data_IF_452859741009
#
_entry.id   IF_452859741009
#
_cell.length_a   1.000
_cell.length_b   1.000
_cell.length_c   1.000
_cell.angle_alpha   90.00
_cell.angle_beta   90.00
_cell.angle_gamma   90.00
#
_symmetry.space_group_name_H-M   'P 1'
#
loop_
_entity.id
_entity.type
_entity.pdbx_description
1 polymer ?
#
# COMPACT_ATOMS: atom_id res chain seq x y z
N UNK A 1 -0.12 22.54 -18.07
CA UNK A 1 0.03 23.58 -16.87
C UNK A 1 0.85 24.24 -17.37
N UNK A 2 1.41 24.26 -18.71
CA UNK A 2 2.04 25.50 -19.72
C UNK A 2 0.72 26.53 -20.00
N UNK A 3 -0.17 25.38 -20.71
CA UNK A 3 -1.28 26.11 -21.01
C UNK A 3 -2.05 27.42 -20.27
N UNK A 4 -1.95 26.82 -18.73
CA UNK A 4 -2.82 27.65 -18.09
C UNK A 4 -2.09 29.31 -17.45
N UNK A 5 -0.46 29.00 -18.22
CA UNK A 5 0.79 29.98 -17.72
C UNK A 5 0.15 31.24 -18.94
N UNK A 6 -0.02 30.32 -20.04
CA UNK A 6 0.14 31.38 -21.12
C UNK A 6 -1.75 32.11 -21.20
N UNK A 7 -2.43 31.18 -20.84
CA UNK A 7 -3.79 32.07 -20.43
C UNK A 7 -3.72 33.06 -18.93
N UNK A 8 -2.76 33.27 -18.20
CA UNK A 8 -2.99 34.12 -17.35
C UNK A 8 -4.03 34.07 -16.32
N UNK A 9 -4.28 32.19 -16.02
CA UNK A 9 -5.30 31.66 -15.07
C UNK A 9 -4.35 31.55 -13.68
N UNK A 10 -4.08 32.65 -13.09
CA UNK A 10 -3.11 31.92 -12.25
C UNK A 10 -4.22 31.08 -10.91
N UNK A 11 -5.67 30.74 -10.83
CA UNK A 11 -6.33 30.74 -9.83
C UNK A 11 -6.57 29.14 -9.94
N UNK A 12 -6.49 28.87 -11.49
CA UNK A 12 -6.73 27.42 -11.67
C UNK A 12 -5.28 26.78 -11.72
N UNK A 13 -4.21 27.60 -12.02
CA UNK A 13 -2.98 27.01 -12.26
C UNK A 13 -2.59 26.95 -10.51
N UNK A 14 -2.79 27.79 -9.58
CA UNK A 14 -2.59 27.28 -8.08
C UNK A 14 -3.34 26.07 -7.55
N UNK A 15 -4.40 26.11 -7.74
CA UNK A 15 -5.18 24.58 -7.60
C UNK A 15 -4.80 23.51 -8.06
N UNK A 16 -3.97 23.51 -9.34
CA UNK A 16 -3.76 22.32 -10.07
C UNK A 16 -2.39 21.85 -9.02
N UNK A 17 -1.29 22.85 -9.08
CA UNK A 17 -0.10 22.79 -8.28
C UNK A 17 -0.48 22.35 -6.65
N UNK A 18 -1.09 23.05 -6.47
CA UNK A 18 -1.93 22.14 -5.03
C UNK A 18 -1.97 20.48 -5.06
N UNK A 19 -3.01 20.31 -5.73
CA UNK A 19 -3.80 18.96 -6.07
C UNK A 19 -2.47 18.25 -6.34
N UNK A 20 -1.28 18.52 -7.06
CA UNK A 20 -0.56 17.62 -7.88
C UNK A 20 0.34 17.17 -6.01
N UNK A 21 0.47 18.53 -5.65
CA UNK A 21 1.28 18.44 -4.54
C UNK A 21 1.17 17.49 -3.59
N UNK A 22 -0.33 17.64 -2.89
CA UNK A 22 -1.40 16.80 -2.33
C UNK A 22 -0.94 15.38 -2.78
N UNK A 23 -1.45 15.25 -3.76
CA UNK A 23 -1.10 13.45 -4.28
C UNK A 23 0.33 13.12 -4.15
N UNK A 24 1.72 14.20 -4.36
CA UNK A 24 2.64 13.26 -4.04
C UNK A 24 2.95 13.10 -2.49
N UNK A 25 2.59 14.59 -1.65
CA UNK A 25 3.20 14.38 -0.49
C UNK A 25 1.93 12.77 0.04
N UNK A 26 0.83 12.54 -0.28
CA UNK A 26 -0.17 11.20 0.09
C UNK A 26 0.55 10.15 -0.13
N UNK A 27 1.35 10.30 -1.32
CA UNK A 27 1.72 8.54 -1.79
C UNK A 27 2.86 8.52 -1.20
N UNK A 28 3.87 9.38 -0.92
CA UNK A 28 5.29 9.36 0.42
C UNK A 28 4.87 9.40 1.87
N UNK A 29 3.63 9.63 2.05
CA UNK A 29 2.97 8.95 3.58
C UNK A 29 2.58 7.61 3.57
N UNK A 30 1.79 7.16 2.44
CA UNK A 30 1.26 5.96 2.67
C UNK A 30 2.55 4.76 2.28
N UNK A 31 3.66 5.03 1.72
CA UNK A 31 4.51 4.47 1.51
C UNK A 31 5.19 4.19 3.00
N UNK A 32 5.67 5.15 3.32
CA UNK A 32 6.03 5.23 5.22
C UNK A 32 4.95 4.63 6.07
N UNK A 33 4.25 4.93 6.12
CA UNK A 33 2.74 4.26 7.10
C UNK A 33 2.73 2.85 6.67
N UNK A 34 3.16 2.45 5.13
CA UNK A 34 3.09 1.19 4.85
C UNK A 34 4.32 0.50 5.42
N UNK A 35 5.39 0.99 5.71
CA UNK A 35 6.71 0.88 6.21
C UNK A 35 6.66 0.49 8.06
N UNK A 36 6.15 1.40 7.85
CA UNK A 36 5.44 1.66 9.97
C UNK A 36 4.70 0.33 10.25
N UNK A 37 3.82 0.04 9.54
CA UNK A 37 2.73 -0.67 9.56
C UNK A 37 3.23 -2.74 9.29
N UNK A 38 3.94 -2.56 8.86
CA UNK A 38 5.35 -3.51 8.00
C UNK A 38 6.08 -4.08 9.79
N UNK A 39 6.42 -2.95 10.45
CA UNK A 39 7.39 -2.91 11.43
C UNK A 39 6.82 -3.26 12.67
N UNK A 40 5.31 -3.01 12.46
CA UNK A 40 4.60 -2.83 13.38
C UNK A 40 4.03 -4.35 13.82
N UNK A 41 3.62 -4.71 12.85
CA UNK A 41 2.96 -6.47 12.76
C UNK A 41 4.42 -7.43 13.11
N UNK A 42 5.42 -7.23 12.43
CA UNK A 42 6.29 -7.77 13.13
C UNK A 42 7.16 -7.81 14.34
N UNK A 43 7.05 -6.68 15.01
CA UNK A 43 7.23 -6.73 16.30
C UNK A 43 5.95 -7.40 16.94
N UNK A 44 4.68 -7.11 16.68
CA UNK A 44 3.47 -7.70 17.60
C UNK A 44 3.86 -8.99 17.33
N UNK A 45 4.08 -9.71 15.86
CA UNK A 45 4.13 -10.97 16.01
C UNK A 45 5.07 -11.86 16.48
N UNK A 46 6.79 -11.62 16.70
CA UNK A 46 7.90 -11.92 17.48
C UNK A 46 7.38 -11.98 19.29
N UNK A 47 6.48 -10.97 19.62
CA UNK A 47 6.12 -10.86 20.60
C UNK A 47 5.50 -12.05 21.08
N UNK A 48 4.42 -12.04 20.21
CA UNK A 48 3.60 -13.41 20.17
C UNK A 48 3.94 -14.71 20.15
N UNK A 49 5.29 -14.62 19.36
CA UNK A 49 5.92 -16.28 19.32
C UNK A 49 7.26 -16.51 20.54
N UNK A 50 7.02 -15.64 21.29
CA UNK A 50 8.01 -15.45 22.20
C UNK A 50 9.36 -15.12 21.69
N UNK A 51 10.14 -14.55 20.89
CA UNK A 51 11.34 -14.49 20.45
C UNK A 51 11.19 -12.55 20.69
N UNK A 52 12.89 -12.61 21.22
CA UNK A 52 13.09 -10.91 21.69
C UNK A 52 13.06 -10.36 20.66
N UNK A 53 12.25 -8.98 20.62
CA UNK A 53 12.45 -7.77 20.05
C UNK A 53 13.70 -7.14 20.10
N UNK A 54 14.85 -7.17 18.86
CA UNK A 54 15.77 -6.54 18.42
C UNK A 54 15.46 -4.79 18.59
N UNK A 55 16.24 -3.85 18.60
CA UNK A 55 16.18 -3.00 17.85
C UNK A 55 16.51 -2.57 16.83
N UNK A 56 17.41 -3.73 15.82
CA UNK A 56 17.38 -3.72 14.64
C UNK A 56 16.59 -3.49 13.78
N UNK A 57 15.52 -4.40 14.16
CA UNK A 57 14.03 -3.79 13.09
C UNK A 57 13.21 -2.70 13.15
N UNK A 58 14.20 -1.81 13.98
CA UNK A 58 13.72 -0.07 13.93
C UNK A 58 14.57 0.25 12.78
N UNK A 59 15.71 -0.22 12.78
CA UNK A 59 17.00 0.74 11.97
C UNK A 59 16.79 -0.19 10.74
N UNK A 60 16.07 -1.18 10.21
CA UNK A 60 15.85 -2.03 8.86
C UNK A 60 14.66 -1.50 8.10
N UNK A 61 13.51 -0.80 9.21
CA UNK A 61 12.41 0.43 8.80
C UNK A 61 12.34 1.68 7.96
N UNK A 62 13.66 2.17 9.00
CA UNK A 62 14.64 3.54 8.22
C UNK A 62 15.14 3.65 6.55
N UNK A 63 16.40 2.10 6.77
CA UNK A 63 16.57 1.83 5.85
C UNK A 63 15.81 1.33 4.63
N UNK A 64 14.55 0.58 5.25
CA UNK A 64 13.53 0.62 3.72
C UNK A 64 12.89 2.08 3.17
N UNK A 65 12.76 2.95 3.65
CA UNK A 65 12.28 4.41 3.69
C UNK A 65 13.08 4.60 3.09
N UNK A 66 14.61 4.82 3.72
CA UNK A 66 15.69 5.52 2.81
C UNK A 66 15.72 4.89 0.87
N UNK A 67 15.30 3.45 0.72
CA UNK A 67 15.70 2.84 0.02
C UNK A 67 14.80 3.33 -1.45
N UNK A 68 13.29 3.16 -0.58
CA UNK A 68 12.19 3.81 -1.40
C UNK A 68 12.06 5.35 -2.11
N UNK A 69 12.35 5.94 -0.97
CA UNK A 69 12.49 7.48 -1.04
C UNK A 69 13.66 7.86 -2.39
N UNK A 70 14.95 7.07 -2.27
CA UNK A 70 16.08 7.04 -3.59
C UNK A 70 15.13 6.58 -5.01
N UNK A 71 14.73 5.54 -4.73
CA UNK A 71 13.57 5.43 -6.21
C UNK A 71 12.76 6.13 -6.41
N UNK A 72 12.20 6.76 -5.74
CA UNK A 72 10.97 8.06 -5.54
C UNK A 72 11.24 9.08 -6.06
N UNK A 73 12.62 9.21 -5.68
CA UNK A 73 13.58 11.07 -6.35
C UNK A 73 13.80 11.24 -7.69
N UNK A 74 13.69 10.36 -8.36
CA UNK A 74 14.03 10.33 -9.94
C UNK A 74 12.94 10.19 -10.49
N UNK A 75 12.13 9.62 -10.17
CA UNK A 75 10.77 9.49 -10.65
C UNK A 75 9.88 10.68 -10.41
N UNK A 76 10.15 11.90 -9.49
CA UNK A 76 9.77 12.73 -9.22
C UNK A 76 9.69 14.21 -9.96
N UNK A 77 11.22 13.88 -10.79
CA UNK A 77 11.55 15.10 -11.76
C UNK A 77 10.95 14.36 -13.00
N UNK A 78 10.93 13.21 -13.21
CA UNK A 78 9.90 12.39 -14.44
C UNK A 78 8.37 13.35 -14.56
N UNK A 79 7.81 12.72 -12.99
CA UNK A 79 6.52 13.51 -13.32
C UNK A 79 6.52 15.25 -12.82
N UNK A 80 7.61 15.92 -12.63
CA UNK A 80 7.52 17.16 -13.13
C UNK A 80 7.91 17.40 -14.22
N UNK A 81 8.36 17.23 -15.18
CA UNK A 81 8.59 17.43 -16.59
C UNK A 81 6.94 16.79 -17.33
N UNK A 82 6.80 15.65 -17.01
CA UNK A 82 5.01 15.01 -17.56
C UNK A 82 4.07 16.39 -17.25
N UNK A 83 4.31 17.68 -16.41
CA UNK A 83 3.33 17.88 -15.82
C UNK A 83 3.28 19.32 -16.64
N UNK A 84 4.62 19.84 -17.63
CA UNK A 84 4.50 20.51 -18.51
C UNK A 84 3.31 20.12 -19.43
N UNK A 85 2.95 18.94 -20.09
CA UNK A 85 2.02 18.81 -21.05
C UNK A 85 0.89 18.33 -20.48
N UNK A 86 0.21 19.26 -20.75
CA UNK A 86 -1.42 19.28 -21.18
C UNK A 86 -1.96 18.05 -20.69
N UNK A 87 -1.62 17.10 -21.66
CA UNK A 87 -2.66 15.45 -21.44
C UNK A 87 -1.96 14.94 -19.96
N UNK A 88 -0.63 15.45 -18.84
CA UNK A 88 -0.13 14.69 -17.57
C UNK A 88 -0.85 15.40 -16.42
N UNK A 89 -1.76 14.74 -16.06
CA UNK A 89 -2.65 16.10 -14.83
C UNK A 89 -2.45 15.53 -13.38
N UNK A 90 -1.69 14.56 -13.27
CA UNK A 90 -1.56 13.19 -11.81
C UNK A 90 0.07 12.99 -11.86
N UNK A 91 0.63 12.90 -10.92
CA UNK A 91 2.05 12.20 -10.61
C UNK A 91 2.37 10.58 -10.92
N UNK A 92 1.90 10.13 -12.54
CA UNK A 92 1.51 8.79 -12.22
C UNK A 92 2.65 7.65 -11.74
N UNK A 93 4.12 8.32 -12.14
CA UNK A 93 5.56 7.68 -11.64
C UNK A 93 4.93 7.30 -10.16
N UNK A 94 4.86 8.52 -9.59
CA UNK A 94 5.17 8.52 -8.11
C UNK A 94 3.88 7.81 -7.80
N UNK A 95 2.71 8.00 -7.91
CA UNK A 95 1.37 6.71 -7.57
C UNK A 95 2.04 5.24 -8.10
N UNK A 96 2.23 5.07 -9.27
CA UNK A 96 2.47 4.03 -9.49
C UNK A 96 3.53 2.78 -8.80
N UNK A 97 4.75 3.52 -8.12
CA UNK A 97 5.89 2.99 -7.20
C UNK A 97 5.50 3.31 -6.01
N UNK A 98 4.11 4.31 -5.86
CA UNK A 98 4.17 4.31 -3.94
C UNK A 98 2.84 3.17 -3.90
N UNK A 99 2.24 3.03 -4.71
CA UNK A 99 1.29 1.34 -4.56
C UNK A 99 2.35 -0.14 -4.97
N UNK A 100 3.38 0.32 -5.72
CA UNK A 100 3.93 -0.68 -5.77
C UNK A 100 4.87 -1.52 -4.51
N UNK A 101 5.12 -0.31 -4.04
CA UNK A 101 5.53 -0.35 -2.86
C UNK A 101 4.87 -1.09 -1.43
N UNK A 102 3.60 -0.08 -1.20
CA UNK A 102 2.71 -0.22 -0.37
C UNK A 102 2.19 -1.70 -0.25
N UNK A 103 2.31 -2.28 -1.73
CA UNK A 103 1.16 -4.23 -1.91
C UNK A 103 2.61 -4.79 -1.30
N UNK A 104 4.06 -4.23 -1.97
CA UNK A 104 4.78 -5.17 -0.68
C UNK A 104 4.94 -5.21 0.77
N UNK A 105 4.51 -4.03 1.20
CA UNK A 105 4.64 -4.32 2.50
C UNK A 105 3.45 -4.86 3.15
N UNK A 106 2.55 -4.67 2.24
CA UNK A 106 1.26 -4.92 2.87
C UNK A 106 0.74 -6.40 2.81
N UNK A 107 2.20 -7.45 1.63
CA UNK A 107 2.31 -8.73 1.91
C UNK A 107 3.24 -9.33 2.74
N UNK A 108 4.07 -8.22 3.34
CA UNK A 108 5.00 -8.44 4.61
C UNK A 108 4.33 -8.34 5.45
N UNK A 109 2.92 -7.40 5.49
CA UNK A 109 2.01 -7.48 7.19
C UNK A 109 1.32 -9.03 7.14
N UNK A 110 0.72 -9.24 5.80
CA UNK A 110 0.14 -10.40 5.75
C UNK A 110 1.00 -11.72 6.20
N UNK A 111 2.18 -12.01 6.21
CA UNK A 111 2.77 -13.14 6.42
C UNK A 111 2.79 -13.15 7.85
N UNK A 112 3.37 -12.03 8.14
CA UNK A 112 3.70 -12.01 9.86
C UNK A 112 2.15 -12.12 10.55
N UNK A 113 1.29 -11.76 10.08
CA UNK A 113 -0.30 -11.83 10.19
C UNK A 113 -0.73 -13.85 10.50
N UNK A 114 0.01 -14.28 9.25
CA UNK A 114 0.26 -15.80 9.10
C UNK A 114 1.14 -16.58 10.17
N UNK A 115 2.14 -16.09 10.23
CA UNK A 115 2.83 -16.38 11.47
C UNK A 115 2.13 -16.31 12.38
N UNK A 116 1.67 -15.61 12.95
CA UNK A 116 0.97 -15.23 14.12
C UNK A 116 -0.04 -15.78 14.37
N UNK A 117 -0.82 -16.85 13.51
CA UNK A 117 -1.99 -17.59 13.59
C UNK A 117 -3.22 -16.57 13.61
N UNK A 118 -3.08 -15.50 12.85
CA UNK A 118 -4.24 -14.52 13.41
C UNK A 118 -5.20 -14.45 12.57
N UNK A 119 -6.63 -14.25 12.56
CA UNK A 119 -7.82 -14.19 11.86
C UNK A 119 -7.50 -13.59 10.87
N UNK A 120 -6.66 -12.44 10.23
CA UNK A 120 -6.22 -11.37 9.45
C UNK A 120 -5.27 -12.39 8.44
N UNK A 121 -4.53 -13.56 8.65
CA UNK A 121 -3.99 -14.61 8.03
C UNK A 121 -4.93 -15.49 6.66
N UNK A 122 -6.06 -15.42 7.20
CA UNK A 122 -7.55 -16.48 6.19
C UNK A 122 -7.65 -14.86 5.50
N UNK A 123 -7.10 -14.05 5.26
CA UNK A 123 -7.90 -12.91 4.24
C UNK A 123 -8.02 -13.20 2.98
N UNK A 124 -6.16 -13.43 2.74
CA UNK A 124 -5.97 -13.92 1.26
C UNK A 124 -6.67 -15.21 0.76
N UNK A 125 -6.99 -16.19 1.28
CA UNK A 125 -7.65 -17.28 0.84
C UNK A 125 -9.11 -16.90 1.14
N UNK A 126 -10.03 -15.85 1.72
CA UNK A 126 -11.44 -15.72 1.18
C UNK A 126 -11.34 -14.73 0.42
N UNK A 127 -10.39 -14.38 0.00
CA UNK A 127 -10.98 -13.12 -1.12
C UNK A 127 -10.68 -14.18 -2.45
N UNK A 128 -9.52 -15.23 -2.50
CA UNK A 128 -8.90 -15.91 -2.95
C UNK A 128 -10.68 -17.04 -3.57
N UNK A 129 -11.44 -17.12 -2.44
CA UNK A 129 -12.38 -18.40 -2.22
C UNK A 129 -13.64 -17.54 -3.16
N UNK A 130 -13.66 -15.92 -2.94
CA UNK A 130 -14.82 -15.37 -3.33
C UNK A 130 -14.90 -15.03 -4.52
N UNK A 131 -13.65 -14.11 -5.24
CA UNK A 131 -13.43 -14.14 -6.51
C UNK A 131 -13.41 -15.90 -7.35
N UNK A 132 -12.82 -16.47 -7.28
CA UNK A 132 -13.25 -18.34 -7.58
C UNK A 132 -14.76 -18.10 -7.77
N UNK A 133 -15.26 -18.18 -6.64
CA UNK A 133 -17.08 -18.56 -6.32
C UNK A 133 -17.64 -17.48 -7.51
N UNK A 134 -17.56 -16.32 -7.27
CA UNK A 134 -17.96 -15.07 -8.45
C UNK A 134 -17.65 -15.02 -9.85
N UNK A 135 -16.62 -16.06 -9.68
CA UNK A 135 -16.44 -16.61 -11.39
C UNK A 135 -17.24 -17.24 -12.29
N UNK A 136 -17.60 -18.81 -11.26
CA UNK A 136 -18.70 -19.92 -11.08
C UNK A 136 -20.08 -19.50 -11.39
N UNK A 137 -20.27 -18.38 -10.52
CA UNK A 137 -21.09 -17.75 -10.48
C UNK A 137 -22.39 -18.79 -9.04
N UNK A 138 -21.74 -19.29 -8.47
CA UNK A 138 -22.06 -20.22 -7.87
C UNK A 138 -22.49 -19.46 -6.37
N UNK A 139 -23.63 -19.05 -5.99
CA UNK A 139 -23.40 -18.24 -4.36
C UNK A 139 -24.12 -19.39 -3.64
N UNK A 140 -23.77 -20.49 -3.56
CA UNK A 140 -24.02 -21.60 -2.53
C UNK A 140 -22.78 -21.98 -2.05
N UNK A 141 -21.48 -22.06 -2.87
CA UNK A 141 -20.48 -22.70 -2.88
C UNK A 141 -19.60 -21.36 -2.07
N UNK A 142 -20.10 -19.81 -2.30
CA UNK A 142 -19.22 -18.82 -1.49
C UNK A 142 -20.00 -19.19 0.17
N UNK A 143 -21.23 -19.05 0.26
CA UNK A 143 -21.71 -19.25 1.66
C UNK A 143 -21.55 -20.76 2.76
N UNK A 144 -20.67 -21.68 1.68
CA UNK A 144 -20.17 -23.25 1.86
C UNK A 144 -18.88 -22.46 2.33
N UNK A 145 -17.83 -22.14 1.75
CA UNK A 145 -16.14 -21.60 1.92
C UNK A 145 -16.99 -20.53 3.28
N UNK A 146 -17.45 -19.46 3.39
CA UNK A 146 -17.60 -18.64 4.34
C UNK A 146 -17.97 -19.74 5.87
N UNK A 147 -18.84 -20.76 5.97
CA UNK A 147 -19.19 -21.00 7.06
C UNK A 147 -18.49 -22.21 7.56
N UNK A 148 -17.36 -23.11 6.68
CA UNK A 148 -15.76 -23.69 6.64
C UNK A 148 -14.99 -22.59 7.48
N UNK A 149 -15.07 -21.27 7.34
CA UNK A 149 -13.61 -20.79 7.93
C UNK A 149 -13.91 -20.39 9.35
N UNK A 150 -15.75 -20.10 9.43
CA UNK A 150 -16.15 -19.54 10.65
C UNK A 150 -15.35 -20.65 11.85
N UNK A 151 -16.45 -21.94 10.98
CA UNK A 151 -15.82 -23.36 12.01
C UNK A 151 -14.51 -23.38 12.22
N UNK A 152 -13.90 -23.43 11.25
CA UNK A 152 -12.23 -23.81 11.60
C UNK A 152 -12.11 -22.56 12.86
N UNK A 153 -12.56 -21.24 13.10
CA UNK A 153 -12.01 -20.72 14.18
C UNK A 153 -12.72 -20.58 15.34
N UNK A 154 -13.57 -21.47 15.57
CA UNK A 154 -14.54 -21.75 16.66
C UNK A 154 -13.92 -23.25 17.77
N UNK A 155 -13.19 -23.87 16.69
CA UNK A 155 -12.09 -25.48 17.00
C UNK A 155 -10.67 -25.00 17.03
N UNK A 156 -10.38 -23.56 18.06
CA UNK A 156 -9.64 -23.20 18.09
C UNK A 156 -9.42 -22.10 19.45
#
# INVERSE_FOLDING_TARGET
MFDLIIEKNWDALTLRMLLWSAVVFLTWMGMAVACFADMWSGVSTARAIGEKVHSHRLRETFQKIKDYAGVLLPFLFIDIIGSMFSFYHLPFCQIAIAVGSILIEGWSVLENKKRKRSHAALLPELVTNIVKCAREKDAETIIEAIQRLSTKNDEK
#
